data_IF_306412008374
#
_entry.id   IF_306412008374
#
_cell.length_a   1.000
_cell.length_b   1.000
_cell.length_c   1.000
_cell.angle_alpha   90.00
_cell.angle_beta   90.00
_cell.angle_gamma   90.00
#
_symmetry.space_group_name_H-M   'P 1'
#
loop_
_entity.id
_entity.type
_entity.pdbx_description
1 polymer ?
#
# COMPACT_ATOMS: atom_id res chain seq x y z
N UNK A 1 17.37 -69.72 -23.53
CA UNK A 1 17.79 -68.16 -23.87
C UNK A 1 17.00 -67.49 -22.41
N UNK A 2 17.83 -66.57 -21.54
CA UNK A 2 17.27 -66.12 -20.58
C UNK A 2 17.39 -64.28 -21.05
N UNK A 3 16.04 -64.30 -21.45
CA UNK A 3 16.30 -62.30 -21.98
C UNK A 3 16.53 -61.83 -20.61
N UNK A 4 17.40 -60.86 -20.76
CA UNK A 4 18.28 -59.93 -20.22
C UNK A 4 17.13 -59.02 -19.91
N UNK A 5 16.13 -58.60 -18.90
CA UNK A 5 15.35 -57.34 -19.01
C UNK A 5 16.24 -56.40 -18.74
N UNK A 6 16.37 -55.53 -19.48
CA UNK A 6 16.74 -54.37 -19.73
C UNK A 6 16.33 -53.14 -18.65
N UNK A 7 17.41 -53.15 -17.44
CA UNK A 7 17.04 -52.24 -16.37
C UNK A 7 16.17 -50.58 -16.33
N UNK A 8 17.38 -50.64 -17.45
CA UNK A 8 17.05 -48.79 -17.94
C UNK A 8 15.94 -49.01 -19.01
N UNK A 9 14.90 -47.95 -18.34
CA UNK A 9 13.56 -48.24 -18.80
C UNK A 9 12.42 -48.97 -18.12
N UNK A 10 12.82 -49.73 -17.33
CA UNK A 10 11.72 -50.53 -16.64
C UNK A 10 10.91 -49.68 -15.70
N UNK A 11 10.09 -50.15 -14.73
CA UNK A 11 9.43 -49.44 -13.86
C UNK A 11 10.11 -49.24 -12.66
N UNK A 12 10.87 -50.51 -12.26
CA UNK A 12 12.19 -50.10 -11.19
C UNK A 12 13.15 -48.80 -11.52
N UNK A 13 13.91 -48.76 -12.14
CA UNK A 13 14.99 -47.80 -13.14
C UNK A 13 13.84 -46.14 -12.54
N UNK A 14 12.76 -46.57 -13.33
CA UNK A 14 12.01 -44.72 -12.52
C UNK A 14 11.92 -44.23 -10.98
N UNK A 15 11.49 -45.87 -10.46
CA UNK A 15 10.93 -45.53 -8.97
C UNK A 15 12.42 -45.02 -8.13
N UNK A 16 13.31 -45.87 -9.06
CA UNK A 16 15.16 -45.73 -7.82
C UNK A 16 15.34 -44.88 -8.47
N UNK A 17 15.10 -43.76 -9.68
CA UNK A 17 15.37 -42.70 -9.97
C UNK A 17 14.78 -41.67 -9.47
N UNK A 18 13.41 -41.65 -9.31
CA UNK A 18 12.49 -40.93 -8.59
C UNK A 18 13.12 -40.90 -6.94
N UNK A 19 13.32 -41.67 -6.34
CA UNK A 19 13.95 -41.61 -5.18
C UNK A 19 15.07 -41.52 -4.66
N UNK A 20 16.14 -41.69 -5.87
CA UNK A 20 17.19 -40.82 -5.51
C UNK A 20 17.14 -39.16 -5.73
N UNK A 21 16.06 -39.00 -6.73
CA UNK A 21 15.92 -37.48 -6.99
C UNK A 21 15.38 -37.03 -5.19
N UNK A 22 14.31 -37.66 -4.91
CA UNK A 22 13.57 -37.15 -3.41
C UNK A 22 15.15 -37.01 -2.58
N UNK A 23 16.04 -37.96 -2.12
CA UNK A 23 16.83 -38.23 -1.87
C UNK A 23 17.88 -36.79 -1.67
N UNK A 24 17.90 -36.46 -2.65
CA UNK A 24 19.13 -35.39 -3.50
C UNK A 24 18.41 -33.90 -3.19
N UNK A 25 16.75 -33.79 -3.07
CA UNK A 25 15.92 -32.81 -2.77
C UNK A 25 15.90 -32.55 -1.22
N UNK A 26 15.54 -33.66 -0.71
CA UNK A 26 15.47 -33.52 0.90
C UNK A 26 16.90 -33.21 1.60
N UNK A 27 18.30 -33.91 0.44
CA UNK A 27 19.64 -33.52 1.46
C UNK A 27 19.71 -32.39 1.40
N UNK A 28 19.37 -31.39 0.04
CA UNK A 28 19.83 -29.87 -0.61
C UNK A 28 18.89 -29.46 0.77
N UNK A 29 17.57 -29.53 1.04
CA UNK A 29 17.08 -28.44 1.64
C UNK A 29 17.66 -28.83 3.21
N UNK A 30 17.93 -30.12 3.43
CA UNK A 30 18.55 -29.56 4.65
C UNK A 30 19.90 -29.52 4.90
N UNK A 31 20.80 -29.52 4.24
CA UNK A 31 22.24 -28.45 3.91
C UNK A 31 21.62 -26.69 3.72
N UNK A 32 21.05 -26.43 3.17
CA UNK A 32 20.48 -25.27 3.36
C UNK A 32 19.72 -24.42 4.78
N UNK A 33 18.63 -25.52 5.39
CA UNK A 33 18.40 -25.14 6.65
C UNK A 33 19.61 -25.13 7.99
N UNK A 34 20.99 -26.35 7.86
CA UNK A 34 21.86 -26.06 8.28
C UNK A 34 22.50 -24.75 8.35
N UNK A 35 22.62 -24.21 6.71
CA UNK A 35 23.47 -23.34 6.84
C UNK A 35 22.91 -21.75 7.17
N UNK A 36 21.43 -21.90 6.99
CA UNK A 36 20.51 -20.82 7.91
C UNK A 36 20.65 -20.73 9.51
N UNK A 37 20.64 -21.98 9.54
CA UNK A 37 20.78 -22.04 11.19
C UNK A 37 21.42 -21.26 12.01
N UNK A 38 23.25 -22.16 10.94
CA UNK A 38 24.21 -21.51 11.57
C UNK A 38 24.60 -20.35 11.62
N UNK A 39 24.24 -19.45 10.21
CA UNK A 39 24.16 -17.74 10.01
C UNK A 39 22.71 -17.30 11.27
N UNK A 40 22.07 -17.88 11.63
CA UNK A 40 21.11 -17.30 12.58
C UNK A 40 21.90 -17.06 14.00
N UNK A 41 22.17 -18.07 13.81
CA UNK A 41 23.23 -18.31 15.30
C UNK A 41 24.53 -17.11 15.53
N UNK A 42 25.50 -17.19 14.26
CA UNK A 42 26.40 -16.00 14.26
C UNK A 42 25.48 -14.61 14.57
N UNK A 43 24.64 -14.14 13.80
CA UNK A 43 24.00 -13.36 14.26
C UNK A 43 23.14 -13.23 15.57
N UNK A 44 22.74 -13.63 16.01
CA UNK A 44 22.57 -13.84 17.28
C UNK A 44 24.09 -13.89 18.43
N UNK A 45 25.40 -14.75 18.08
CA UNK A 45 26.16 -14.66 19.03
C UNK A 45 26.75 -12.92 18.76
N UNK A 46 26.60 -12.39 17.47
CA UNK A 46 26.65 -10.62 17.47
C UNK A 46 26.11 -9.80 18.45
N UNK A 47 24.99 -10.05 18.35
CA UNK A 47 23.86 -9.04 18.92
C UNK A 47 23.85 -9.21 20.42
N UNK A 48 24.56 -10.75 21.27
CA UNK A 48 24.59 -11.09 22.56
C UNK A 48 25.75 -10.00 23.27
N UNK A 49 27.03 -10.31 22.33
CA UNK A 49 28.10 -9.75 22.13
C UNK A 49 28.14 -8.27 22.49
N UNK A 50 27.31 -7.55 21.36
CA UNK A 50 26.96 -6.54 21.49
C UNK A 50 26.07 -5.78 22.91
N UNK A 51 25.23 -6.85 23.26
CA UNK A 51 24.27 -6.44 23.93
C UNK A 51 25.26 -7.24 26.04
N UNK A 52 26.48 -7.52 25.77
CA UNK A 52 26.97 -6.72 26.94
C UNK A 52 27.91 -5.93 27.24
N UNK A 53 28.33 -5.31 25.87
CA UNK A 53 28.91 -4.24 26.16
C UNK A 53 27.94 -2.95 27.08
N UNK A 54 28.13 -2.62 28.22
CA UNK A 54 27.75 -1.96 29.04
C UNK A 54 27.66 -0.46 28.25
N UNK A 55 26.24 0.01 27.56
CA UNK A 55 26.00 1.32 27.38
C UNK A 55 25.74 1.81 28.62
N UNK A 56 26.63 2.36 29.54
CA UNK A 56 26.29 2.90 30.77
C UNK A 56 25.27 4.41 30.54
N UNK A 57 24.69 4.82 29.86
CA UNK A 57 24.31 6.34 29.53
C UNK A 57 23.84 6.26 28.08
N UNK A 58 22.61 6.11 27.84
CA UNK A 58 21.92 6.01 27.05
C UNK A 58 21.55 7.71 26.44
N UNK A 59 22.35 8.87 27.50
CA UNK A 59 22.03 10.02 27.66
C UNK A 59 22.75 10.81 26.64
N UNK A 60 24.17 9.98 26.38
CA UNK A 60 25.30 10.11 25.72
C UNK A 60 25.07 10.26 23.66
N UNK A 61 24.16 9.32 23.57
CA UNK A 61 23.60 9.28 22.61
C UNK A 61 22.92 10.34 21.85
N UNK A 62 23.19 11.32 21.55
CA UNK A 62 22.69 12.13 20.83
C UNK A 62 23.06 12.08 19.29
N UNK A 63 22.08 11.03 18.85
CA UNK A 63 22.64 11.34 17.21
C UNK A 63 21.88 12.67 16.84
N UNK A 64 22.47 13.64 16.03
CA UNK A 64 22.13 14.52 15.41
C UNK A 64 20.88 13.98 14.49
N UNK A 65 19.66 14.33 14.57
CA UNK A 65 18.79 14.82 13.07
C UNK A 65 19.52 14.35 11.99
N UNK A 66 19.14 13.09 11.02
CA UNK A 66 19.56 13.57 9.86
C UNK A 66 18.75 14.57 9.15
N UNK A 67 19.28 15.34 8.06
CA UNK A 67 19.26 16.71 7.52
C UNK A 67 18.05 17.06 6.88
N UNK A 68 17.03 15.57 6.08
CA UNK A 68 15.60 15.85 5.94
C UNK A 68 14.58 16.03 7.06
N UNK A 69 15.17 15.22 8.37
CA UNK A 69 14.29 15.50 9.43
C UNK A 69 14.47 16.74 10.20
N UNK A 70 14.71 17.70 9.68
CA UNK A 70 14.86 19.36 10.04
C UNK A 70 14.15 20.09 9.30
N UNK A 71 13.41 19.38 8.01
CA UNK A 71 13.20 20.03 7.29
C UNK A 71 10.96 20.16 7.50
N UNK A 72 10.45 21.69 7.41
CA UNK A 72 9.20 21.35 7.27
C UNK A 72 8.71 21.39 9.24
N UNK A 73 9.05 22.21 9.93
CA UNK A 73 9.19 22.07 11.41
C UNK A 73 7.53 21.53 11.50
N UNK A 74 6.92 22.13 11.04
CA UNK A 74 5.40 22.29 10.87
C UNK A 74 4.09 20.74 10.01
N UNK A 75 5.42 20.60 9.22
CA UNK A 75 4.75 19.18 9.03
C UNK A 75 4.36 17.99 9.37
N UNK A 76 3.55 17.78 10.34
CA UNK A 76 3.52 16.55 11.66
C UNK A 76 1.81 16.55 10.91
N UNK A 77 1.65 15.23 11.53
CA UNK A 77 0.27 14.64 11.96
C UNK A 77 -0.22 15.37 13.26
N UNK A 78 -1.43 15.78 13.46
CA UNK A 78 -1.60 16.59 14.12
C UNK A 78 -1.75 16.02 15.92
N UNK A 79 -1.32 14.19 16.13
CA UNK A 79 -1.42 13.49 17.12
C UNK A 79 -1.04 12.55 16.74
N UNK A 80 -0.40 11.33 17.74
CA UNK A 80 0.13 10.08 17.31
C UNK A 80 -1.09 9.02 17.22
N UNK A 81 -1.20 8.28 16.19
CA UNK A 81 -2.08 7.31 15.76
C UNK A 81 -1.77 6.01 16.28
N UNK A 82 -2.63 5.21 16.70
CA UNK A 82 -1.99 3.88 16.37
C UNK A 82 -3.21 3.06 15.61
N UNK A 83 -1.94 3.00 14.65
CA UNK A 83 -3.10 2.15 13.39
C UNK A 83 -3.13 0.49 13.29
N UNK A 84 -3.62 -0.02 14.46
CA UNK A 84 -4.07 -0.99 14.45
C UNK A 84 -5.23 -1.80 14.42
N UNK A 85 -6.38 -0.88 14.31
CA UNK A 85 -7.26 -1.43 13.93
C UNK A 85 -7.98 -1.88 13.06
N UNK A 86 -8.23 -3.61 12.95
CA UNK A 86 -8.32 -4.24 11.78
C UNK A 86 -9.99 -5.09 12.15
N UNK A 87 -11.09 -3.97 11.10
CA UNK A 87 -12.44 -4.70 11.32
C UNK A 87 -12.42 -5.40 10.25
N UNK A 88 -12.74 -6.88 10.23
CA UNK A 88 -13.35 -8.08 9.32
C UNK A 88 -14.77 -7.27 8.50
N UNK A 89 -15.21 -8.12 7.52
CA UNK A 89 -15.83 -7.79 6.80
C UNK A 89 -15.89 -6.13 6.40
N UNK A 90 -14.81 -5.41 6.12
CA UNK A 90 -15.40 -3.99 5.51
C UNK A 90 -14.26 -4.00 4.32
N UNK A 91 -14.92 -3.15 3.33
CA UNK A 91 -14.61 -2.73 2.42
C UNK A 91 -14.02 -0.93 2.55
N UNK A 92 -12.53 -0.72 2.05
CA UNK A 92 -12.34 0.34 2.36
C UNK A 92 -12.70 0.93 0.64
N UNK A 93 -13.32 1.75 0.33
CA UNK A 93 -13.22 2.20 -1.02
C UNK A 93 -12.24 3.55 -1.12
N UNK A 94 -11.28 3.01 -2.24
CA UNK A 94 -10.29 4.50 -1.88
C UNK A 94 -10.12 5.02 -3.43
N UNK A 95 -10.19 6.52 -3.49
CA UNK A 95 -9.75 6.83 -4.99
C UNK A 95 -8.39 7.72 -5.34
N UNK A 96 -7.77 7.25 -6.50
CA UNK A 96 -6.93 7.86 -6.09
C UNK A 96 -6.71 9.54 -7.34
N UNK A 97 -5.78 9.94 -7.60
CA UNK A 97 -5.36 11.21 -8.61
C UNK A 97 -6.69 12.22 -8.69
N UNK A 98 -7.62 12.17 -7.94
CA UNK A 98 -8.14 13.56 -7.89
C UNK A 98 -7.98 14.60 -6.94
N UNK A 99 -9.15 15.66 -6.86
CA UNK A 99 -10.41 15.55 -7.63
C UNK A 99 -10.14 15.57 -9.02
N UNK A 100 -11.09 15.12 -10.03
CA UNK A 100 -11.88 15.28 -11.08
C UNK A 100 -12.92 16.25 -11.74
N UNK A 101 -13.59 15.80 -12.41
CA UNK A 101 -14.49 16.07 -13.41
C UNK A 101 -15.65 14.78 -12.97
N UNK A 102 -15.16 13.96 -11.99
CA UNK A 102 -15.70 12.68 -12.25
C UNK A 102 -16.13 12.81 -10.57
N UNK A 103 -15.44 13.71 -9.39
CA UNK A 103 -15.68 13.86 -8.32
C UNK A 103 -16.93 13.87 -7.21
N UNK A 104 -17.71 15.18 -8.43
CA UNK A 104 -18.85 15.59 -8.09
C UNK A 104 -20.36 14.39 -8.32
N UNK A 105 -20.11 13.34 -8.79
CA UNK A 105 -21.04 12.33 -9.73
C UNK A 105 -20.65 10.75 -8.43
N UNK A 106 -19.42 11.13 -8.41
CA UNK A 106 -18.73 10.29 -7.23
C UNK A 106 -19.90 9.89 -5.79
N UNK A 107 -19.02 11.65 -5.12
CA UNK A 107 -19.55 11.92 -4.61
C UNK A 107 -21.17 11.83 -4.31
N UNK A 108 -22.05 11.96 -5.19
CA UNK A 108 -23.70 11.93 -5.18
C UNK A 108 -24.06 10.52 -5.20
N UNK A 109 -23.16 9.72 -5.53
CA UNK A 109 -23.35 8.02 -5.55
C UNK A 109 -22.98 7.60 -4.16
N UNK A 110 -22.31 8.29 -3.67
CA UNK A 110 -21.33 7.55 -2.42
C UNK A 110 -22.70 8.20 -1.06
N UNK A 111 -23.14 9.21 -1.37
CA UNK A 111 -24.33 9.53 -0.93
C UNK A 111 -25.25 9.41 -0.49
N UNK A 112 -26.01 8.78 -2.14
CA UNK A 112 -26.88 7.97 -2.07
C UNK A 112 -27.08 6.55 -1.38
N UNK A 113 -25.66 5.86 -1.55
CA UNK A 113 -25.29 4.76 -1.00
C UNK A 113 -25.43 4.44 0.41
N UNK A 114 -25.01 5.77 1.06
CA UNK A 114 -24.48 6.18 2.37
C UNK A 114 -23.17 5.54 2.73
N UNK A 115 -22.01 5.55 1.84
CA UNK A 115 -21.39 5.15 1.75
C UNK A 115 -19.77 5.93 2.23
N UNK A 116 -19.41 6.09 2.94
CA UNK A 116 -18.19 7.26 3.42
C UNK A 116 -16.65 6.45 3.01
N UNK A 117 -16.14 7.02 1.92
CA UNK A 117 -15.19 6.51 1.27
C UNK A 117 -13.74 7.53 1.88
N UNK A 118 -12.45 7.28 1.04
CA UNK A 118 -11.12 7.66 1.20
C UNK A 118 -10.64 8.03 0.07
N UNK A 119 -10.67 9.37 -0.37
CA UNK A 119 -9.84 10.22 -1.32
C UNK A 119 -8.03 11.01 -1.06
N UNK A 120 -7.18 9.92 -1.98
CA UNK A 120 -5.63 10.44 -2.39
C UNK A 120 -5.23 11.49 -3.19
N UNK A 121 -5.44 12.44 -3.26
CA UNK A 121 -6.00 13.54 -3.91
C UNK A 121 -4.38 14.03 -4.52
N UNK A 122 -3.92 14.49 -5.41
CA UNK A 122 -3.01 15.00 -6.40
C UNK A 122 -3.31 16.40 -6.89
N UNK A 123 -2.31 17.06 -6.94
CA UNK A 123 -1.76 18.40 -7.00
C UNK A 123 -1.87 19.10 -8.23
N UNK A 124 -2.20 18.22 -9.20
CA UNK A 124 -2.50 18.58 -10.58
C UNK A 124 -3.35 19.71 -10.88
N UNK A 125 -4.26 20.06 -10.18
CA UNK A 125 -5.11 21.38 -10.61
C UNK A 125 -5.70 22.36 -9.58
N UNK A 126 -4.65 22.15 -8.83
CA UNK A 126 -4.40 23.34 -7.96
C UNK A 126 -4.79 24.74 -7.98
N UNK A 127 -5.03 25.63 -7.67
CA UNK A 127 -6.03 26.88 -7.61
C UNK A 127 -7.23 27.25 -9.21
N UNK A 128 -7.93 25.54 -9.38
CA UNK A 128 -8.99 25.67 -10.14
C UNK A 128 -9.63 25.91 -8.87
N UNK A 129 -10.71 26.89 -8.97
CA UNK A 129 -11.68 26.95 -8.01
C UNK A 129 -12.97 26.01 -8.04
N UNK A 130 -12.98 25.06 -8.89
CA UNK A 130 -13.53 23.96 -9.06
C UNK A 130 -12.84 22.63 -8.18
N UNK A 131 -11.78 23.08 -8.38
CA UNK A 131 -10.59 21.57 -7.80
C UNK A 131 -10.79 22.05 -6.03
N UNK A 132 -10.81 23.29 -5.87
CA UNK A 132 -10.91 23.98 -4.53
C UNK A 132 -12.67 23.15 -3.97
N UNK A 133 -13.42 23.77 -4.86
CA UNK A 133 -14.80 23.63 -4.34
C UNK A 133 -15.35 21.78 -3.92
N UNK A 134 -14.60 21.21 -4.91
CA UNK A 134 -14.35 19.54 -4.92
C UNK A 134 -13.35 19.30 -3.30
N UNK A 135 -11.89 19.50 -3.35
CA UNK A 135 -11.79 19.61 -1.69
C UNK A 135 -12.74 19.00 -0.87
N UNK A 136 -13.35 20.44 -0.65
CA UNK A 136 -14.53 20.90 0.26
C UNK A 136 -15.34 20.11 0.44
N UNK A 137 -15.94 19.77 -0.80
CA UNK A 137 -17.01 18.77 -0.58
C UNK A 137 -16.52 17.34 -0.44
N UNK A 138 -16.07 16.81 -0.67
CA UNK A 138 -15.30 15.57 -0.07
C UNK A 138 -15.13 15.35 1.62
N UNK A 139 -14.50 16.59 2.16
CA UNK A 139 -14.65 16.67 3.60
C UNK A 139 -16.21 17.00 4.28
N UNK A 140 -16.83 18.20 3.60
CA UNK A 140 -18.30 18.41 4.12
C UNK A 140 -19.50 17.40 3.82
N UNK A 141 -18.64 16.51 2.83
CA UNK A 141 -19.75 14.93 2.58
C UNK A 141 -19.01 13.67 3.93
N UNK A 142 -18.11 13.98 4.86
CA UNK A 142 -18.27 12.84 5.62
C UNK A 142 -16.87 11.84 5.42
N UNK A 143 -16.42 12.39 3.76
CA UNK A 143 -15.16 11.65 3.45
C UNK A 143 -13.81 11.58 4.27
N UNK A 144 -12.48 11.11 4.01
CA UNK A 144 -11.29 10.88 4.29
C UNK A 144 -10.88 11.61 3.51
N UNK A 145 -9.93 12.77 3.49
CA UNK A 145 -9.54 12.77 2.53
C UNK A 145 -7.62 12.94 2.93
N UNK A 146 -7.10 12.20 2.15
CA UNK A 146 -5.61 12.19 1.82
C UNK A 146 -4.95 12.29 0.97
N UNK A 147 -3.39 12.81 1.19
CA UNK A 147 -2.53 13.09 0.55
C UNK A 147 -1.59 11.74 -0.60
N UNK A 148 -1.78 12.05 -1.86
CA UNK A 148 -1.38 10.93 -3.21
C UNK A 148 -0.21 12.07 -3.32
N UNK A 149 0.06 13.15 -3.97
CA UNK A 149 1.23 13.40 -4.34
C UNK A 149 0.86 15.22 -5.09
N UNK A 150 1.80 16.17 -4.80
CA UNK A 150 1.63 17.35 -5.34
C UNK A 150 1.96 17.20 -7.45
N UNK A 151 2.74 16.74 -7.76
CA UNK A 151 3.36 16.07 -8.41
C UNK A 151 3.04 15.02 -9.21
N UNK A 152 2.73 14.52 -10.78
CA UNK A 152 2.97 12.98 -11.10
C UNK A 152 4.38 12.44 -11.68
N UNK A 153 5.42 13.19 -11.77
CA UNK A 153 6.76 13.29 -12.02
C UNK A 153 7.07 12.14 -10.82
N UNK A 154 7.14 10.97 -11.57
CA UNK A 154 7.70 9.85 -10.26
C UNK A 154 9.15 9.65 -9.81
N UNK A 155 9.86 10.19 -11.09
CA UNK A 155 11.35 10.45 -11.14
C UNK A 155 11.69 11.65 -10.06
N UNK A 156 11.16 13.02 -10.24
CA UNK A 156 11.36 13.99 -9.32
C UNK A 156 10.93 13.81 -7.88
N UNK A 157 9.99 12.90 -7.33
CA UNK A 157 9.37 12.47 -6.31
C UNK A 157 9.99 11.97 -5.99
N UNK A 158 10.57 10.78 -6.43
CA UNK A 158 11.39 9.87 -5.74
C UNK A 158 12.68 10.04 -5.76
N UNK A 159 13.08 10.90 -6.19
CA UNK A 159 14.79 11.44 -6.24
C UNK A 159 15.52 11.45 -4.86
N UNK A 160 14.76 12.32 -4.10
CA UNK A 160 15.31 11.88 -2.60
C UNK A 160 14.19 11.88 -1.52
N UNK A 161 14.69 11.61 -0.14
CA UNK A 161 13.71 11.77 0.87
C UNK A 161 13.34 13.37 0.60
N UNK A 162 14.10 14.63 0.79
CA UNK A 162 13.67 15.69 0.72
C UNK A 162 13.09 16.23 -0.15
N UNK A 163 13.26 15.48 -2.05
CA UNK A 163 12.31 15.83 -2.66
C UNK A 163 11.04 15.43 -2.07
N UNK A 164 10.86 14.08 -1.72
CA UNK A 164 9.30 13.56 -1.37
C UNK A 164 8.38 14.45 -0.15
N UNK A 165 9.59 15.00 0.27
CA UNK A 165 9.10 15.52 1.61
C UNK A 165 8.36 16.82 0.64
N UNK A 166 9.09 17.42 0.13
CA UNK A 166 9.16 18.82 -0.43
C UNK A 166 7.61 18.79 -1.12
N UNK A 167 7.23 17.39 -1.95
CA UNK A 167 6.45 17.33 -2.75
C UNK A 167 4.52 17.20 -1.72
N UNK A 168 5.21 16.24 -0.89
CA UNK A 168 4.44 16.08 0.21
C UNK A 168 3.81 17.26 1.13
N UNK A 169 4.43 17.62 1.63
CA UNK A 169 4.44 19.26 2.27
C UNK A 169 3.41 20.53 1.34
N UNK A 170 4.11 20.25 -0.01
CA UNK A 170 3.39 21.34 -1.00
C UNK A 170 1.83 21.06 -0.78
N UNK A 171 1.31 19.44 -1.19
CA UNK A 171 -0.17 18.86 -1.49
C UNK A 171 -0.72 19.01 0.68
N UNK A 172 -0.08 19.18 1.19
CA UNK A 172 -0.29 19.20 3.01
C UNK A 172 -1.09 20.75 3.22
N UNK A 173 -0.02 21.73 2.73
CA UNK A 173 -0.34 23.01 3.10
C UNK A 173 -1.46 23.34 2.14
N UNK A 174 -1.71 23.08 1.24
CA UNK A 174 -2.49 23.67 -0.09
C UNK A 174 -4.02 22.56 0.45
N UNK A 175 -4.18 21.22 0.88
CA UNK A 175 -4.68 21.06 1.89
C UNK A 175 -5.81 21.96 2.72
N UNK A 176 -4.86 22.04 3.60
CA UNK A 176 -4.79 22.75 5.08
C UNK A 176 -5.65 24.05 4.56
N UNK A 177 -5.00 24.66 3.67
CA UNK A 177 -5.62 26.67 3.21
C UNK A 177 -6.83 26.29 2.65
N UNK A 178 -7.41 24.97 1.97
CA UNK A 178 -8.29 25.32 0.69
C UNK A 178 -9.32 24.55 1.99
N UNK A 179 -9.42 23.88 2.86
CA UNK A 179 -10.24 23.20 3.58
C UNK A 179 -10.29 23.16 4.67
N UNK A 180 -9.38 23.39 5.92
CA UNK A 180 -9.13 23.68 6.96
C UNK A 180 -8.68 22.65 7.68
N UNK A 181 -8.68 21.14 7.33
CA UNK A 181 -8.18 19.98 7.24
C UNK A 181 -6.66 19.45 7.10
N UNK A 182 -6.47 19.28 8.36
CA UNK A 182 -4.75 18.53 8.20
C UNK A 182 -4.78 16.83 8.13
N UNK A 183 -4.61 16.70 6.86
CA UNK A 183 -4.44 15.14 6.21
C UNK A 183 -3.57 14.63 7.25
N UNK A 184 -4.07 13.07 7.58
CA UNK A 184 -3.44 11.99 8.57
C UNK A 184 -2.94 11.13 7.58
N UNK A 185 -3.61 10.50 6.72
CA UNK A 185 -3.78 9.60 5.44
C UNK A 185 -3.14 9.66 4.54
N UNK A 186 -1.99 8.94 3.94
CA UNK A 186 -1.42 9.28 2.79
C UNK A 186 -1.32 7.55 1.86
N UNK A 187 -0.86 8.25 0.65
CA UNK A 187 -0.60 7.15 -0.38
C UNK A 187 0.80 7.58 -1.28
N UNK A 188 1.33 6.17 -1.21
CA UNK A 188 2.64 6.34 -2.34
C UNK A 188 2.34 6.63 -3.59
N UNK A 189 2.79 7.29 -4.36
CA UNK A 189 2.16 7.29 -5.85
C UNK A 189 2.89 5.50 -6.48
N UNK A 190 2.26 5.02 -7.04
CA UNK A 190 2.69 3.47 -7.34
C UNK A 190 2.88 2.40 -6.13
N UNK A 191 2.44 2.61 -4.95
CA UNK A 191 2.57 2.29 -3.99
C UNK A 191 4.27 2.12 -2.84
N UNK A 192 3.77 1.61 -1.74
CA UNK A 192 5.18 1.75 -0.51
C UNK A 192 6.43 1.48 -1.17
N UNK A 193 5.93 0.56 -1.99
CA UNK A 193 7.48 0.09 -2.98
C UNK A 193 7.07 0.16 -4.36
N UNK A 194 8.15 0.59 -5.75
CA UNK A 194 8.07 0.80 -6.60
C UNK A 194 9.50 1.20 -7.70
N UNK A 195 9.27 1.04 -8.95
CA UNK A 195 10.80 1.01 -9.98
C UNK A 195 11.12 2.36 -9.35
N UNK A 196 10.52 3.22 -8.73
CA UNK A 196 11.65 4.80 -8.57
C UNK A 196 12.10 5.00 -7.11
N UNK A 197 11.16 3.96 -6.09
CA UNK A 197 11.71 4.27 -5.01
C UNK A 197 12.27 2.68 -3.91
N UNK A 198 12.67 2.34 -4.94
CA UNK A 198 13.03 0.84 -4.31
C UNK A 198 14.43 1.15 -3.37
N UNK A 199 14.89 2.34 -3.84
CA UNK A 199 16.48 2.53 -3.13
C UNK A 199 16.27 3.24 -1.72
N UNK A 200 15.10 3.98 -1.40
CA UNK A 200 14.81 4.83 -0.40
C UNK A 200 13.47 4.58 0.23
N UNK A 201 12.54 3.60 -0.43
CA UNK A 201 11.83 3.15 0.58
C UNK A 201 11.35 3.51 1.87
N UNK A 202 12.92 2.65 2.50
CA UNK A 202 12.24 2.20 4.01
C UNK A 202 12.42 4.09 4.61
N UNK A 203 13.29 4.73 4.34
CA UNK A 203 13.36 6.17 4.69
C UNK A 203 12.21 7.06 4.68
N UNK A 204 11.56 6.91 3.31
CA UNK A 204 11.02 7.79 2.73
C UNK A 204 9.11 6.88 4.10
N UNK A 205 9.21 5.53 4.27
CA UNK A 205 8.39 5.26 4.79
C UNK A 205 8.36 5.62 6.57
N UNK A 206 9.68 5.79 7.18
CA UNK A 206 10.53 5.52 8.28
C UNK A 206 9.46 7.25 8.88
N UNK A 207 10.01 7.88 7.43
CA UNK A 207 10.25 9.55 8.18
C UNK A 207 8.46 10.01 7.90
N UNK A 208 7.61 9.20 7.41
CA UNK A 208 6.58 9.80 6.72
C UNK A 208 5.81 9.21 8.61
N UNK A 209 6.29 8.05 8.95
CA UNK A 209 5.46 7.46 9.87
C UNK A 209 5.87 8.41 11.68
N UNK A 210 7.29 9.14 11.21
CA UNK A 210 7.70 9.67 12.07
C UNK A 210 7.29 10.80 12.52
N UNK A 211 6.86 11.43 11.32
CA UNK A 211 5.87 12.57 11.13
C UNK A 211 4.34 12.55 11.66
N UNK A 212 3.82 11.03 11.72
CA UNK A 212 2.86 10.81 12.54
C UNK A 212 1.72 10.03 11.58
N UNK A 213 2.60 10.16 10.57
CA UNK A 213 1.28 10.12 8.97
C UNK A 213 1.02 8.67 8.96
N UNK A 214 0.23 7.85 8.61
CA UNK A 214 -0.62 6.74 8.14
C UNK A 214 -0.27 6.27 6.59
N UNK A 215 0.74 5.34 6.10
CA UNK A 215 0.31 5.14 4.42
C UNK A 215 0.02 4.06 4.62
N UNK A 216 -0.70 4.33 3.61
CA UNK A 216 -2.04 3.09 3.13
C UNK A 216 -2.05 2.58 1.62
N UNK A 217 -1.38 1.51 0.95
CA UNK A 217 -1.57 0.76 -0.15
C UNK A 217 -2.88 0.51 -0.15
N UNK A 218 -3.06 -0.85 -1.52
CA UNK A 218 -3.84 -1.58 -1.30
C UNK A 218 -3.87 -2.88 -1.22
N UNK A 219 -4.65 -3.92 -1.31
CA UNK A 219 -4.96 -5.38 -1.29
C UNK A 219 -5.82 -5.89 -2.30
N UNK A 220 -6.66 -5.24 -3.32
CA UNK A 220 -7.53 -5.15 -4.51
C UNK A 220 -7.08 -3.84 -5.53
N UNK A 221 -6.93 -4.25 -6.29
CA UNK A 221 -7.41 -3.01 -7.35
C UNK A 221 -8.50 -3.17 -8.54
N UNK A 222 -9.36 -2.08 -8.37
CA UNK A 222 -10.42 -2.38 -9.37
C UNK A 222 -10.15 -2.68 -11.20
N UNK A 223 -9.03 -2.09 -11.36
CA UNK A 223 -8.49 -1.90 -12.69
C UNK A 223 -7.73 -2.91 -13.16
N UNK A 224 -7.15 -3.56 -12.28
CA UNK A 224 -6.16 -4.96 -12.54
C UNK A 224 -4.61 -4.10 -12.46
N UNK A 225 -4.42 -3.02 -11.93
CA UNK A 225 -3.57 -2.07 -11.63
C UNK A 225 -2.65 -1.94 -12.62
N UNK A 226 -1.36 -1.87 -12.65
CA UNK A 226 -0.57 -0.96 -13.28
C UNK A 226 -0.28 -1.44 -15.18
N UNK A 227 -1.30 -2.11 -15.49
CA UNK A 227 -0.66 -3.21 -16.81
C UNK A 227 -0.89 -2.40 -17.52
N UNK A 228 -1.49 -1.29 -17.72
CA UNK A 228 -2.21 -0.40 -18.72
C UNK A 228 -3.45 -0.95 -19.31
N UNK A 229 -4.06 -1.90 -19.34
CA UNK A 229 -5.11 -2.51 -19.78
C UNK A 229 -6.31 -1.15 -19.18
N UNK A 230 -7.02 -0.81 -19.90
CA UNK A 230 -8.79 -0.44 -19.28
C UNK A 230 -9.12 -1.33 -19.72
N UNK A 231 -9.92 -1.93 -18.06
CA UNK A 231 -11.53 -2.89 -18.01
C UNK A 231 -12.51 -2.04 -18.62
N UNK A 232 -13.29 -2.27 -19.31
CA UNK A 232 -14.38 -2.08 -19.43
C UNK A 232 -15.51 -2.38 -17.82
N UNK A 233 -16.61 -1.58 -17.84
CA UNK A 233 -17.49 -1.34 -16.88
C UNK A 233 -17.64 -3.03 -16.38
N UNK A 234 -18.08 -3.72 -17.42
CA UNK A 234 -18.34 -5.27 -17.12
C UNK A 234 -16.61 -6.15 -16.26
N UNK A 235 -15.76 -5.77 -16.79
CA UNK A 235 -14.33 -6.73 -16.80
C UNK A 235 -14.26 -6.12 -15.29
N UNK A 236 -13.85 -4.75 -15.06
CA UNK A 236 -13.93 -3.89 -13.77
C UNK A 236 -14.58 -4.77 -12.03
N UNK A 237 -16.05 -5.20 -12.90
CA UNK A 237 -17.11 -5.92 -11.87
C UNK A 237 -16.35 -7.49 -11.61
N UNK A 238 -16.49 -7.94 -12.43
CA UNK A 238 -15.93 -9.29 -12.54
C UNK A 238 -14.36 -9.73 -11.61
N UNK A 239 -13.55 -8.49 -12.56
CA UNK A 239 -12.24 -8.51 -11.97
C UNK A 239 -11.88 -8.35 -10.02
N UNK A 240 -12.88 -7.42 -9.40
CA UNK A 240 -13.34 -7.40 -8.29
C UNK A 240 -13.58 -8.63 -7.58
N UNK A 241 -14.72 -8.82 -8.38
CA UNK A 241 -15.58 -10.56 -7.46
C UNK A 241 -14.19 -11.52 -7.41
N UNK A 242 -13.54 -11.98 -8.65
CA UNK A 242 -12.19 -12.78 -8.85
C UNK A 242 -11.64 -12.75 -7.79
N UNK A 243 -11.22 -11.13 -7.59
CA UNK A 243 -9.72 -10.70 -6.26
C UNK A 243 -10.43 -10.55 -4.98
N UNK A 244 -11.17 -10.68 -4.34
CA UNK A 244 -12.38 -10.49 -3.76
C UNK A 244 -12.09 -12.26 -2.41
N UNK A 245 -11.81 -13.15 -3.19
CA UNK A 245 -11.44 -14.79 -2.67
C UNK A 245 -9.99 -14.46 -1.79
N UNK A 246 -10.52 -14.96 -0.77
CA UNK A 246 -9.48 -15.13 0.57
C UNK A 246 -9.57 -14.39 1.13
N UNK A 247 -10.43 -12.56 0.91
CA UNK A 247 -9.95 -11.23 2.05
C UNK A 247 -10.82 -11.35 2.62
N UNK A 248 -11.02 -11.81 3.90
CA UNK A 248 -11.65 -10.79 4.61
C UNK A 248 -11.46 -9.26 5.06
N UNK A 249 -10.92 -8.68 4.72
CA UNK A 249 -11.02 -7.17 4.50
C UNK A 249 -10.23 -6.62 3.28
N UNK A 250 -11.03 -5.92 2.47
CA UNK A 250 -10.13 -4.95 1.33
C UNK A 250 -10.27 -3.71 1.43
N UNK A 251 -9.15 -2.91 1.10
CA UNK A 251 -8.43 -1.52 0.64
C UNK A 251 -8.51 -1.69 -0.66
N UNK A 252 -9.72 -1.05 -1.81
CA UNK A 252 -10.15 -1.37 -2.42
C UNK A 252 -9.15 -0.12 -3.68
N UNK A 253 -8.25 -0.40 -4.75
CA UNK A 253 -8.34 1.07 -5.21
C UNK A 253 -8.93 1.47 -6.41
N UNK A 254 -9.21 2.48 -6.43
CA UNK A 254 -10.18 3.08 -7.83
C UNK A 254 -9.71 4.18 -8.19
N UNK A 255 -9.49 5.40 -9.20
CA UNK A 255 -9.51 6.31 -9.83
C UNK A 255 -10.56 7.10 -10.14
N UNK A 256 -10.13 8.61 -9.64
CA UNK A 256 -10.97 9.33 -9.87
C UNK A 256 -10.45 9.95 -10.87
N UNK A 257 -10.42 10.03 -11.71
CA UNK A 257 -9.75 10.64 -12.90
C UNK A 257 -10.78 10.58 -14.23
N UNK A 258 -10.69 12.16 -14.67
CA UNK A 258 -12.00 12.37 -16.45
C UNK A 258 -11.55 11.42 -17.21
N UNK A 259 -10.35 10.69 -17.28
CA UNK A 259 -10.11 10.33 -18.46
C UNK A 259 -10.08 8.54 -18.44
N UNK A 260 -11.13 8.48 -17.37
CA UNK A 260 -11.19 6.89 -16.84
C UNK A 260 -12.45 6.77 -16.41
N UNK A 261 -13.86 7.33 -16.78
CA UNK A 261 -15.09 6.97 -16.45
C UNK A 261 -15.17 5.89 -16.20
N UNK A 262 -14.88 4.40 -16.78
CA UNK A 262 -15.02 3.88 -16.35
C UNK A 262 -15.30 3.18 -14.56
N UNK A 263 -14.58 4.00 -14.14
CA UNK A 263 -14.40 3.42 -12.55
C UNK A 263 -16.02 4.03 -11.89
N UNK A 264 -16.38 5.00 -12.50
CA UNK A 264 -18.08 5.62 -12.36
C UNK A 264 -19.10 5.17 -12.34
N UNK A 265 -19.26 4.29 -13.62
CA UNK A 265 -19.94 3.78 -14.08
C UNK A 265 -20.00 2.20 -13.87
N UNK A 266 -18.77 0.97 -13.13
CA UNK A 266 -18.89 0.49 -12.43
C UNK A 266 -19.33 0.31 -10.39
N UNK A 267 -18.75 1.45 -10.41
CA UNK A 267 -19.38 1.85 -8.95
C UNK A 267 -20.43 0.98 -8.44
N UNK A 268 -21.81 1.16 -9.04
CA UNK A 268 -22.99 0.65 -8.64
C UNK A 268 -22.70 -0.72 -8.68
N UNK A 269 -22.34 -1.45 -9.52
CA UNK A 269 -22.20 -2.93 -9.87
C UNK A 269 -20.71 -3.58 -8.66
N UNK A 270 -20.21 -2.59 -8.53
CA UNK A 270 -19.01 -2.84 -6.99
C UNK A 270 -19.44 -2.85 -5.90
N UNK A 271 -20.49 -1.99 -5.49
CA UNK A 271 -21.11 -1.98 -4.20
C UNK A 271 -21.90 -2.84 -4.12
N UNK A 272 -23.07 -3.15 -5.52
CA UNK A 272 -23.82 -4.80 -5.08
C UNK A 272 -22.84 -6.01 -4.77
N UNK A 273 -22.22 -5.94 -5.47
CA UNK A 273 -21.06 -6.95 -5.15
C UNK A 273 -20.50 -7.08 -3.61
N UNK A 274 -19.61 -5.91 -3.71
CA UNK A 274 -19.09 -6.13 -2.38
C UNK A 274 -20.62 -6.11 -1.08
N UNK A 275 -21.60 -6.22 -1.28
CA UNK A 275 -22.88 -6.19 -0.27
C UNK A 275 -23.16 -8.01 -0.49
N UNK A 276 -23.08 -8.35 -1.62
CA UNK A 276 -23.61 -9.67 -1.72
C UNK A 276 -22.68 -10.59 -1.25
N UNK A 277 -20.99 -10.26 -1.33
CA UNK A 277 -20.11 -11.11 -0.21
C UNK A 277 -19.98 -10.45 1.08
N UNK A 278 -20.79 -9.83 1.43
CA UNK A 278 -21.05 -9.48 2.97
C UNK A 278 -20.09 -8.65 3.74
N UNK A 279 -19.74 -7.49 2.64
CA UNK A 279 -18.98 -6.39 3.30
C UNK A 279 -20.02 -5.08 3.88
N UNK A 280 -19.29 -4.63 4.55
CA UNK A 280 -19.68 -3.18 5.01
C UNK A 280 -18.49 -2.22 4.57
N UNK A 281 -19.02 -0.79 4.47
CA UNK A 281 -18.07 0.14 3.81
C UNK A 281 -17.73 1.38 5.01
N UNK A 282 -16.40 1.51 5.34
CA UNK A 282 -15.88 2.68 5.88
C UNK A 282 -14.64 3.47 4.90
N UNK A 283 -14.91 4.50 5.19
CA UNK A 283 -13.67 5.08 4.85
C UNK A 283 -12.11 5.29 5.86
N UNK A 284 -11.00 4.65 5.42
CA UNK A 284 -10.00 4.83 6.30
C UNK A 284 -9.51 5.77 7.21
N UNK A 285 -9.49 5.70 8.42
CA UNK A 285 -9.24 6.48 9.26
C UNK A 285 -7.38 6.15 9.67
N UNK A 286 -7.07 7.12 10.39
CA UNK A 286 -4.97 6.86 10.76
C UNK A 286 -5.38 5.73 12.02
N UNK A 287 -6.36 5.12 12.67
CA UNK A 287 -6.39 3.95 13.67
C UNK A 287 -6.53 2.81 12.29
N UNK A 288 -6.59 2.52 11.53
CA UNK A 288 -7.24 1.49 10.56
C UNK A 288 -5.43 0.88 10.15
N UNK A 289 -5.19 -0.33 10.65
CA UNK A 289 -4.33 -1.08 10.53
C UNK A 289 -3.62 -0.98 8.99
N UNK A 290 -2.83 -0.53 8.34
CA UNK A 290 -2.51 -0.34 6.85
C UNK A 290 -2.26 -1.81 6.34
N UNK A 291 -2.04 -2.02 4.83
CA UNK A 291 -2.03 -2.73 4.18
C UNK A 291 -0.59 -1.63 3.24
N UNK A 292 1.14 -2.72 3.55
CA UNK A 292 2.05 -2.21 2.72
C UNK A 292 2.74 -3.12 2.16
N UNK A 293 2.76 -2.71 0.49
CA UNK A 293 3.51 -3.99 -0.25
C UNK A 293 5.29 -3.92 0.38
N UNK A 294 5.67 -3.05 1.42
CA UNK A 294 7.19 -3.20 1.52
C UNK A 294 7.34 -3.94 3.17
N UNK A 295 5.85 -4.82 3.42
CA UNK A 295 6.35 -5.06 4.41
C UNK A 295 5.09 -6.03 4.52
N UNK A 296 4.88 -6.65 3.18
CA UNK A 296 3.73 -7.88 3.38
C UNK A 296 4.48 -9.42 4.49
N UNK A 297 3.52 -9.44 4.99
CA UNK A 297 3.55 -10.28 5.89
C UNK A 297 3.61 -12.19 5.58
#
# INVERSE_FOLDING_TARGET
MQEKTRYVGSVRFYKNMLLLVIVLLVGGLATVSIHYHHSYEKVLDVLESERGSEISDLSDLSVDPLAYQTLYEDFYAPQEYDATSRVVGTAYLTFNDGPSECTDALLALLAQEDIKATFFVSGNLTGDPQYDARLRAIVDGGHTLGMGCWSEDYASIYASVEAYLADMYALYTYIEDVTGQKPTVFRFMGGSINSYNSGIYHELIAEMIRRGFVPYDWNLSADGGASGTQFSTEEMVLHVGDSLVGLDRTILLLHDDAARTTTLEAMPGIISLLREEGFSFAALTPDVKPVLFAYTD
#
